data_IF_403908508492
#
_entry.id   IF_403908508492
#
_cell.length_a   1.000
_cell.length_b   1.000
_cell.length_c   1.000
_cell.angle_alpha   90.00
_cell.angle_beta   90.00
_cell.angle_gamma   90.00
#
_symmetry.space_group_name_H-M   'P 1'
#
loop_
_entity.id
_entity.type
_entity.pdbx_description
1 polymer ?
#
# COMPACT_ATOMS: atom_id res chain seq x y z
N UNK A 1 -51.37 -21.96 5.18
CA UNK A 1 -49.97 -23.17 5.02
C UNK A 1 -49.03 -22.47 3.69
N UNK A 2 -49.70 -22.61 2.69
CA UNK A 2 -49.26 -21.21 1.77
C UNK A 2 -48.17 -20.70 1.67
N UNK A 3 -48.29 -19.35 2.70
CA UNK A 3 -47.76 -18.26 3.42
C UNK A 3 -46.44 -19.13 4.07
N UNK A 4 -46.77 -19.79 4.81
CA UNK A 4 -45.99 -20.76 5.87
C UNK A 4 -44.44 -21.46 4.71
N UNK A 5 -45.11 -21.98 3.27
CA UNK A 5 -44.19 -22.82 2.37
C UNK A 5 -43.34 -21.30 1.45
N UNK A 6 -44.11 -20.53 1.34
CA UNK A 6 -43.50 -19.07 0.90
C UNK A 6 -42.27 -18.80 1.46
N UNK A 7 -42.45 -18.77 2.72
CA UNK A 7 -41.82 -18.35 4.11
C UNK A 7 -40.60 -18.66 4.41
N UNK A 8 -40.43 -20.39 4.30
CA UNK A 8 -39.52 -21.36 3.80
C UNK A 8 -38.73 -21.62 2.86
N UNK A 9 -39.78 -21.05 1.43
CA UNK A 9 -38.58 -21.29 0.52
C UNK A 9 -37.81 -19.86 0.10
N UNK A 10 -38.40 -18.63 1.00
CA UNK A 10 -37.37 -17.56 1.17
C UNK A 10 -36.22 -17.40 1.78
N UNK A 11 -36.11 -18.61 2.87
CA UNK A 11 -35.63 -18.70 4.01
C UNK A 11 -34.34 -19.88 3.35
N UNK A 12 -34.70 -20.98 2.29
CA UNK A 12 -34.18 -21.39 1.82
C UNK A 12 -32.94 -20.79 0.82
N UNK A 13 -33.53 -19.69 0.07
CA UNK A 13 -32.60 -18.73 -0.98
C UNK A 13 -31.87 -18.04 -0.43
N UNK A 14 -32.30 -17.39 0.80
CA UNK A 14 -31.43 -16.30 1.58
C UNK A 14 -30.20 -17.28 2.37
N UNK A 15 -29.96 -18.10 2.50
CA UNK A 15 -29.23 -19.10 2.96
C UNK A 15 -28.28 -19.43 1.66
N UNK A 16 -28.34 -20.24 0.81
CA UNK A 16 -28.08 -20.52 -0.34
C UNK A 16 -27.42 -19.34 -1.14
N UNK A 17 -28.13 -18.15 -0.97
CA UNK A 17 -27.22 -16.77 -1.35
C UNK A 17 -25.82 -16.03 -0.58
N UNK A 18 -26.29 -16.31 1.15
CA UNK A 18 -25.28 -16.59 2.02
C UNK A 18 -24.24 -17.38 1.82
N UNK A 19 -24.64 -18.70 1.12
CA UNK A 19 -23.04 -19.69 0.93
C UNK A 19 -22.49 -18.94 0.32
N UNK A 20 -22.88 -18.61 -1.18
CA UNK A 20 -22.59 -17.58 -2.42
C UNK A 20 -21.84 -16.93 -2.18
N UNK A 21 -22.17 -15.74 -1.48
CA UNK A 21 -21.95 -15.10 -0.96
C UNK A 21 -20.10 -15.07 -0.29
N UNK A 22 -20.17 -16.16 1.00
CA UNK A 22 -18.91 -16.61 1.47
C UNK A 22 -17.81 -17.01 0.33
N UNK A 23 -18.24 -17.66 -0.63
CA UNK A 23 -17.62 -18.72 -1.26
C UNK A 23 -17.14 -17.80 -1.92
N UNK A 24 -17.77 -16.69 -2.59
CA UNK A 24 -17.34 -15.54 -3.72
C UNK A 24 -16.44 -14.90 -2.16
N UNK A 25 -16.54 -14.08 -0.86
CA UNK A 25 -15.28 -13.96 -0.31
C UNK A 25 -14.20 -14.35 -0.08
N UNK A 26 -14.21 -16.10 0.05
CA UNK A 26 -13.15 -16.95 0.40
C UNK A 26 -12.26 -16.64 -0.95
N UNK A 27 -12.86 -16.82 -2.24
CA UNK A 27 -11.88 -16.44 -3.71
C UNK A 27 -11.12 -14.95 -3.71
N UNK A 28 -12.18 -13.89 -3.02
CA UNK A 28 -11.28 -13.16 -3.31
C UNK A 28 -10.24 -12.38 -1.63
N UNK A 29 -10.66 -13.27 -0.95
CA UNK A 29 -9.18 -13.11 0.47
C UNK A 29 -7.91 -14.24 -0.17
N UNK A 30 -8.11 -14.90 -1.06
CA UNK A 30 -7.32 -15.97 -1.74
C UNK A 30 -6.34 -15.08 -2.72
N UNK A 31 -7.19 -13.87 -3.49
CA UNK A 31 -6.92 -13.04 -4.43
C UNK A 31 -5.95 -11.91 -4.10
N UNK A 32 -6.56 -11.59 -2.59
CA UNK A 32 -6.07 -9.99 -1.73
C UNK A 32 -4.50 -10.96 -0.94
N UNK A 33 -4.38 -12.29 -0.83
CA UNK A 33 -3.59 -12.54 -0.20
C UNK A 33 -2.50 -12.64 -0.94
N UNK A 34 -2.49 -13.50 -2.35
CA UNK A 34 -1.26 -13.35 -3.58
C UNK A 34 -0.90 -11.77 -3.55
N UNK A 35 -1.36 -11.02 -3.88
CA UNK A 35 -1.05 -9.37 -3.73
C UNK A 35 -0.35 -9.00 -2.82
N UNK A 36 -0.95 -9.34 -1.09
CA UNK A 36 0.24 -9.35 -0.36
C UNK A 36 1.55 -9.89 -0.26
N UNK A 37 1.66 -11.25 -1.10
CA UNK A 37 3.08 -12.30 -0.97
C UNK A 37 3.93 -11.31 -2.05
N UNK A 38 2.77 -10.59 -2.89
CA UNK A 38 3.78 -9.60 -4.17
C UNK A 38 4.33 -8.78 -3.60
N UNK A 39 3.52 -7.99 -2.95
CA UNK A 39 3.87 -7.15 -2.13
C UNK A 39 5.04 -7.07 -0.70
N UNK A 40 5.12 -7.88 -0.38
CA UNK A 40 6.60 -8.32 0.58
C UNK A 40 7.44 -8.98 -0.24
N UNK A 41 7.52 -9.45 -1.44
CA UNK A 41 8.62 -9.68 -1.91
C UNK A 41 9.12 -8.29 -2.71
N UNK A 42 8.16 -7.24 -3.50
CA UNK A 42 8.33 -5.74 -3.86
C UNK A 42 9.02 -5.56 -2.82
N UNK A 43 8.61 -5.14 -1.65
CA UNK A 43 8.95 -4.68 0.00
C UNK A 43 10.70 -5.09 -0.01
N UNK A 44 10.76 -6.39 0.23
CA UNK A 44 12.22 -7.46 0.67
C UNK A 44 13.58 -6.83 -0.94
N UNK A 45 12.99 -6.38 -1.87
CA UNK A 45 13.64 -5.79 -3.04
C UNK A 45 13.77 -4.78 -3.28
N UNK A 46 13.04 -3.67 -2.45
CA UNK A 46 13.06 -2.30 -1.91
C UNK A 46 14.30 -1.85 -1.07
N UNK A 47 14.18 -3.30 0.41
CA UNK A 47 15.28 -3.22 1.44
C UNK A 47 16.23 -3.61 0.83
N UNK A 48 16.78 -4.36 -0.34
CA UNK A 48 17.75 -4.64 -0.68
C UNK A 48 18.59 -3.86 -1.75
N UNK A 49 17.98 -2.99 -2.28
CA UNK A 49 18.22 -1.80 -3.49
C UNK A 49 18.89 -0.77 -2.09
N UNK A 50 17.71 -0.39 -0.97
CA UNK A 50 18.48 0.48 -0.38
C UNK A 50 19.93 0.48 0.51
N UNK A 51 20.33 -0.75 0.93
CA UNK A 51 21.54 -0.93 1.17
C UNK A 51 22.38 -0.78 0.37
N UNK A 52 22.30 -1.49 -1.15
CA UNK A 52 23.01 -1.11 -2.31
C UNK A 52 23.23 0.22 -2.75
N UNK A 53 22.45 0.97 -2.43
CA UNK A 53 23.02 2.50 -2.08
C UNK A 53 23.19 3.36 -1.36
N UNK A 54 23.33 2.46 -0.08
CA UNK A 54 23.75 3.30 1.31
C UNK A 54 25.21 3.36 1.39
N UNK A 55 26.32 1.83 0.91
CA UNK A 55 27.44 2.49 0.75
C UNK A 55 28.08 3.35 -0.28
N UNK A 56 27.87 3.59 -1.33
CA UNK A 56 27.74 4.26 -2.62
C UNK A 56 27.43 5.73 -1.76
N UNK A 57 26.49 6.33 -1.35
CA UNK A 57 25.83 7.56 -0.67
C UNK A 57 27.26 7.82 0.33
N UNK A 58 28.02 7.08 1.10
CA UNK A 58 28.11 7.01 2.00
C UNK A 58 30.01 8.04 1.60
N UNK A 59 30.56 6.75 0.61
CA UNK A 59 31.65 6.68 -0.24
C UNK A 59 31.09 8.28 -0.96
N UNK A 60 30.81 8.83 -1.45
CA UNK A 60 30.07 9.95 -2.15
C UNK A 60 30.25 10.96 -1.10
N UNK A 61 29.60 11.50 -0.48
CA UNK A 61 30.22 12.54 1.10
C UNK A 61 31.60 11.84 1.38
N UNK A 62 32.41 10.79 1.45
CA UNK A 62 33.43 11.36 2.14
C UNK A 62 34.77 11.86 0.78
N UNK A 63 34.18 11.13 -0.28
CA UNK A 63 34.49 12.20 -1.40
C UNK A 63 35.01 13.53 -1.98
N UNK A 64 33.43 13.97 -1.30
CA UNK A 64 33.21 15.40 -1.31
C UNK A 64 33.58 16.14 -0.18
N UNK A 65 33.81 15.50 0.54
CA UNK A 65 35.32 15.87 1.93
C UNK A 65 36.43 16.34 1.30
N UNK A 66 36.95 15.43 0.82
CA UNK A 66 38.26 15.30 -0.05
C UNK A 66 38.60 16.58 -0.80
N UNK A 67 37.42 16.48 -1.74
CA UNK A 67 37.61 17.51 -2.60
C UNK A 67 37.55 18.86 -2.15
N UNK A 68 36.43 18.58 -1.11
CA UNK A 68 36.76 20.33 -0.64
C UNK A 68 38.12 20.52 0.33
N UNK A 69 39.02 19.67 0.70
CA UNK A 69 40.45 19.57 0.90
C UNK A 69 41.21 20.01 0.23
N UNK A 70 41.18 19.49 -1.08
CA UNK A 70 41.79 19.43 -2.08
C UNK A 70 42.06 21.00 -3.16
N UNK A 71 40.29 21.74 -3.19
CA UNK A 71 40.05 22.81 -3.40
C UNK A 71 40.84 23.65 -2.27
N UNK A 72 40.53 23.60 -1.08
CA UNK A 72 41.46 24.98 -0.01
C UNK A 72 42.68 24.52 -0.10
N UNK A 73 43.55 23.47 -0.40
CA UNK A 73 44.74 23.25 -0.10
C UNK A 73 45.18 24.29 -1.84
N UNK A 74 44.52 24.43 -3.03
CA UNK A 74 45.20 24.75 -4.04
C UNK A 74 45.13 26.31 -4.03
N UNK A 75 43.49 26.68 -3.37
CA UNK A 75 43.20 27.62 -3.01
C UNK A 75 44.86 28.64 -2.33
N UNK A 76 45.14 28.11 -1.77
CA UNK A 76 46.23 28.49 -0.38
C UNK A 76 47.45 28.25 -1.64
N UNK A 77 47.82 27.49 -2.13
CA UNK A 77 48.69 27.57 -3.32
C UNK A 77 48.75 28.29 -4.17
N UNK A 78 47.69 29.00 -4.62
CA UNK A 78 47.04 29.94 -5.41
C UNK A 78 47.56 31.10 -4.72
N UNK A 79 47.14 31.71 -3.50
CA UNK A 79 47.62 32.46 -2.90
C UNK A 79 49.36 32.74 -2.51
N UNK A 80 49.74 31.79 -2.24
CA UNK A 80 51.63 31.74 -2.32
C UNK A 80 51.71 32.40 -3.76
N UNK A 81 51.53 31.63 -4.66
CA UNK A 81 51.64 32.04 -6.20
C UNK A 81 52.00 32.80 -6.24
N UNK A 82 50.33 33.91 -5.41
CA UNK A 82 50.35 35.71 -5.72
C UNK A 82 51.28 37.11 -4.92
N UNK A 83 51.68 36.11 -4.07
CA UNK A 83 52.62 36.69 -2.97
C UNK A 83 53.96 36.62 -3.72
N UNK A 84 54.39 35.64 -4.36
CA UNK A 84 55.40 35.18 -4.91
C UNK A 84 55.47 35.76 -5.99
N UNK A 85 54.58 36.25 -6.79
CA UNK A 85 54.75 37.14 -8.17
C UNK A 85 54.68 38.40 -8.09
N UNK A 86 54.40 38.93 -6.60
CA UNK A 86 54.28 40.28 -6.27
C UNK A 86 55.95 40.85 -6.20
N UNK A 87 56.28 39.71 -5.05
CA UNK A 87 57.89 39.98 -4.68
C UNK A 87 58.94 39.75 -6.40
N UNK A 88 58.51 38.89 -7.44
CA UNK A 88 58.92 38.58 -9.08
C UNK A 88 58.78 40.35 -9.47
N UNK A 89 57.49 40.81 -8.92
CA UNK A 89 57.12 42.53 -9.83
C UNK A 89 58.36 42.83 -9.22
N UNK A 90 58.48 43.06 -8.43
CA UNK A 90 59.37 44.22 -6.94
C UNK A 90 60.82 44.12 -7.37
N UNK A 91 61.21 42.66 -7.72
CA UNK A 91 62.66 42.41 -7.48
C UNK A 91 62.84 43.04 -9.02
N UNK A 92 61.96 42.86 -10.36
CA UNK A 92 62.27 43.16 -11.78
C UNK A 92 62.32 44.48 -11.75
N UNK A 93 60.88 45.66 -11.49
CA UNK A 93 61.40 46.91 -10.86
C UNK A 93 62.42 47.23 -10.30
N UNK A 94 63.01 47.12 -9.12
CA UNK A 94 64.06 47.36 -8.85
C UNK A 94 65.39 47.24 -9.99
N UNK A 95 65.66 46.17 -10.41
CA UNK A 95 66.39 45.76 -11.15
C UNK A 95 66.81 46.41 -12.73
N UNK A 96 65.51 46.77 -13.19
CA UNK A 96 65.45 47.85 -13.81
C UNK A 96 66.10 49.51 -13.57
N UNK A 97 65.64 49.73 -12.66
CA UNK A 97 65.80 51.03 -11.99
C UNK A 97 67.70 51.13 -11.98
N UNK A 98 68.06 49.62 -11.00
CA UNK A 98 69.58 49.77 -11.30
C UNK A 98 69.83 49.64 -12.37
N UNK A 99 69.80 48.91 -13.93
CA UNK A 99 70.11 48.92 -14.93
C UNK A 99 70.55 50.09 -15.69
N UNK A 100 69.40 50.63 -15.31
CA UNK A 100 69.26 51.97 -15.88
C UNK A 100 70.29 52.95 -15.30
N UNK A 101 70.75 52.62 -14.33
CA UNK A 101 71.77 53.95 -14.19
C UNK A 101 73.48 53.38 -14.45
N UNK A 102 72.79 52.55 -15.00
CA UNK A 102 74.11 52.25 -16.17
C UNK A 102 74.50 52.65 -17.27
N UNK A 103 73.64 53.30 -17.86
CA UNK A 103 73.30 54.26 -19.10
C UNK A 103 72.82 53.06 -20.12
N UNK A 104 73.92 53.20 -21.17
CA UNK A 104 74.11 52.72 -22.51
C UNK A 104 74.53 51.08 -21.86
N UNK A 105 74.86 51.09 -21.25
CA UNK A 105 75.35 49.85 -20.70
C UNK A 105 74.43 48.61 -20.06
N UNK A 106 73.61 49.20 -19.44
CA UNK A 106 72.70 48.92 -18.51
C UNK A 106 71.15 48.67 -19.90
N UNK A 107 71.24 49.20 -20.85
CA UNK A 107 69.93 49.04 -21.70
C UNK A 107 69.10 47.84 -21.67
N UNK A 108 70.11 46.62 -21.84
CA UNK A 108 70.10 45.05 -22.50
C UNK A 108 69.08 44.44 -20.99
N UNK A 109 69.79 44.43 -19.76
CA UNK A 109 68.97 44.27 -18.41
C UNK A 109 67.73 44.96 -18.05
N UNK A 110 67.77 46.58 -18.53
CA UNK A 110 66.17 47.35 -18.37
C UNK A 110 65.35 46.38 -19.33
N UNK A 111 65.61 45.90 -20.34
CA UNK A 111 64.68 45.54 -21.39
C UNK A 111 64.71 43.86 -20.78
N UNK A 112 65.15 43.45 -19.96
CA UNK A 112 64.68 41.76 -19.71
C UNK A 112 64.24 42.10 -18.68
N UNK A 113 64.65 42.93 -17.57
CA UNK A 113 63.62 43.24 -16.62
C UNK A 113 62.10 43.59 -16.59
N UNK A 114 61.84 44.50 -17.65
CA UNK A 114 60.97 44.82 -18.18
C UNK A 114 60.05 43.76 -18.62
N UNK A 115 60.90 42.88 -19.47
CA UNK A 115 60.38 41.61 -19.98
C UNK A 115 59.61 40.38 -18.70
N UNK A 116 60.42 40.17 -17.67
CA UNK A 116 60.31 39.84 -16.46
C UNK A 116 58.89 40.62 -15.55
N UNK A 117 58.40 41.92 -15.77
CA UNK A 117 57.75 42.06 -15.76
C UNK A 117 56.13 42.24 -15.85
N UNK A 118 56.76 42.48 -16.74
CA UNK A 118 55.05 41.77 -18.23
C UNK A 118 54.84 40.56 -17.90
N UNK A 119 55.78 39.60 -18.34
CA UNK A 119 55.62 38.15 -17.44
C UNK A 119 54.27 37.75 -16.06
N UNK A 120 55.10 39.10 -15.41
CA UNK A 120 54.32 39.05 -13.99
C UNK A 120 53.12 39.59 -14.01
N UNK A 121 52.62 40.42 -14.86
CA UNK A 121 51.19 40.79 -14.88
C UNK A 121 50.20 40.31 -15.48
N UNK A 122 51.14 39.08 -16.45
CA UNK A 122 50.39 38.31 -17.22
C UNK A 122 49.74 36.99 -16.00
N UNK A 123 51.35 36.24 -15.42
CA UNK A 123 50.66 35.38 -14.74
C UNK A 123 49.43 35.99 -13.02
N UNK A 124 50.02 37.58 -12.58
CA UNK A 124 48.77 37.82 -12.05
C UNK A 124 47.61 37.26 -12.20
N UNK A 125 47.09 38.04 -13.61
CA UNK A 125 45.65 37.87 -14.19
C UNK A 125 45.59 36.09 -14.46
N UNK A 126 46.42 35.45 -14.48
CA UNK A 126 46.31 33.44 -14.57
C UNK A 126 45.82 33.42 -13.02
N UNK A 127 46.22 33.69 -12.04
CA UNK A 127 46.31 33.30 -10.49
C UNK A 127 44.94 33.55 -10.43
N UNK A 128 44.46 34.81 -10.82
CA UNK A 128 43.18 35.62 -10.12
C UNK A 128 41.86 34.47 -10.79
N UNK A 129 42.50 34.45 -12.24
CA UNK A 129 41.54 33.19 -13.00
C UNK A 129 41.38 31.67 -12.07
N UNK A 130 42.23 31.55 -11.48
CA UNK A 130 42.37 30.39 -10.86
C UNK A 130 41.32 29.83 -10.03
N UNK A 131 41.89 31.30 -9.26
CA UNK A 131 41.61 31.44 -7.58
C UNK A 131 39.70 31.45 -8.12
N UNK A 132 39.32 31.72 -9.49
CA UNK A 132 37.89 32.10 -9.42
C UNK A 132 37.74 30.67 -9.90
N UNK A 133 38.11 29.65 -10.47
CA UNK A 133 37.61 28.45 -10.92
C UNK A 133 37.19 27.93 -9.64
N UNK A 134 39.03 28.35 -8.38
CA UNK A 134 38.72 27.19 -7.35
C UNK A 134 37.42 27.63 -6.63
N UNK A 135 36.78 28.94 -6.58
CA UNK A 135 35.71 29.02 -6.12
C UNK A 135 34.27 28.90 -6.34
N UNK A 136 34.42 28.51 -7.86
CA UNK A 136 33.06 27.94 -8.67
C UNK A 136 33.38 26.26 -8.28
N UNK A 137 34.05 25.91 -8.30
CA UNK A 137 34.59 24.40 -7.55
C UNK A 137 33.99 23.73 -6.28
N UNK A 138 34.42 25.39 -5.14
CA UNK A 138 34.02 24.81 -4.09
C UNK A 138 32.28 24.87 -3.41
N UNK A 139 31.78 26.13 -4.87
CA UNK A 139 30.22 25.78 -4.83
C UNK A 139 29.97 24.83 -4.81
N UNK A 140 30.49 24.10 -6.52
CA UNK A 140 29.93 23.54 -6.43
C UNK A 140 29.69 21.98 -6.07
N UNK A 141 31.07 21.60 -5.06
CA UNK A 141 31.19 20.86 -3.98
C UNK A 141 29.88 21.12 -3.16
N UNK A 142 30.00 22.10 -2.17
CA UNK A 142 29.00 22.34 -1.18
C UNK A 142 27.26 21.79 -2.24
N UNK A 143 27.16 21.96 -3.28
CA UNK A 143 25.59 21.67 -3.68
C UNK A 143 25.46 20.01 -3.55
N UNK A 144 26.84 19.57 -4.10
CA UNK A 144 27.31 18.11 -4.19
C UNK A 144 26.76 17.62 -2.53
N UNK A 145 27.28 18.14 -1.64
CA UNK A 145 27.36 17.48 -0.14
C UNK A 145 25.92 17.61 0.42
N UNK A 146 25.24 18.42 0.00
CA UNK A 146 23.81 19.05 0.36
C UNK A 146 22.97 17.87 -0.73
N UNK A 147 22.67 17.32 -1.77
CA UNK A 147 22.29 16.69 -2.40
C UNK A 147 22.60 14.99 -2.20
N UNK A 148 24.07 15.20 -1.84
CA UNK A 148 24.09 13.84 -1.32
C UNK A 148 23.15 13.84 0.04
N UNK A 149 23.48 14.74 1.04
CA UNK A 149 22.60 14.41 2.68
C UNK A 149 21.48 14.42 2.47
N UNK A 150 20.74 14.93 1.21
CA UNK A 150 19.13 14.83 0.85
C UNK A 150 19.05 13.18 0.72
N UNK A 151 20.15 13.11 0.03
CA UNK A 151 20.00 10.88 -0.41
C UNK A 151 19.84 9.84 0.75
N UNK A 152 21.02 10.78 1.42
CA UNK A 152 21.24 9.78 2.72
C UNK A 152 19.54 10.05 3.39
N UNK A 153 18.99 11.38 3.66
CA UNK A 153 17.28 11.62 4.22
C UNK A 153 16.58 10.27 3.69
N UNK A 154 16.89 10.46 2.42
CA UNK A 154 15.14 9.72 1.41
C UNK A 154 15.77 8.16 1.92
N UNK A 155 16.70 7.52 1.73
CA UNK A 155 16.92 6.23 2.17
C UNK A 155 16.83 6.15 3.61
N UNK A 156 16.95 6.99 4.29
CA UNK A 156 16.68 6.80 5.68
C UNK A 156 14.74 6.51 6.01
N UNK A 157 14.16 7.50 5.23
CA UNK A 157 13.01 7.20 5.32
C UNK A 157 12.24 6.26 4.47
N UNK A 158 13.08 5.94 3.19
CA UNK A 158 12.72 4.77 2.64
C UNK A 158 12.66 3.35 3.83
N UNK A 159 13.53 3.19 4.12
CA UNK A 159 13.91 2.20 5.00
C UNK A 159 12.92 1.94 6.13
N UNK A 160 12.35 3.36 6.69
CA UNK A 160 11.09 3.10 7.54
C UNK A 160 10.31 2.99 7.29
N UNK A 161 9.60 3.39 5.94
CA UNK A 161 8.32 3.47 5.60
C UNK A 161 8.02 1.68 4.99
N UNK A 162 9.45 1.12 4.40
CA UNK A 162 9.36 -0.30 4.09
C UNK A 162 9.36 -1.62 4.93
N UNK A 163 9.90 -0.73 6.11
CA UNK A 163 9.93 -1.40 7.55
C UNK A 163 8.03 -1.69 7.99
N UNK A 164 7.84 -0.61 7.87
CA UNK A 164 5.91 -0.25 8.03
C UNK A 164 5.14 -1.14 7.22
N UNK A 165 5.59 -1.19 5.81
CA UNK A 165 5.08 -1.86 4.92
C UNK A 165 5.00 -3.75 5.43
N UNK A 166 5.70 -3.80 5.56
CA UNK A 166 6.34 -5.50 6.43
C UNK A 166 5.70 -5.51 7.42
N UNK A 167 5.44 -4.70 8.12
CA UNK A 167 4.52 -4.84 9.38
C UNK A 167 3.06 -4.84 8.82
N UNK A 168 2.98 -4.47 7.87
CA UNK A 168 1.03 -4.09 7.43
C UNK A 168 0.73 -5.51 6.96
N UNK A 169 1.62 -5.54 6.18
CA UNK A 169 1.81 -6.97 5.56
C UNK A 169 1.62 -8.28 6.48
N UNK A 170 2.21 -8.18 7.18
CA UNK A 170 1.89 -9.59 8.73
C UNK A 170 0.47 -9.39 8.84
N UNK A 171 -0.07 -7.93 9.34
CA UNK A 171 -1.09 -7.96 10.30
C UNK A 171 -2.23 -8.49 8.94
N UNK A 172 -2.12 -8.01 8.07
CA UNK A 172 -3.24 -7.93 6.86
C UNK A 172 -3.44 -9.87 6.41
N UNK A 173 -2.11 -10.36 6.32
CA UNK A 173 -2.25 -11.94 6.50
C UNK A 173 -2.96 -12.48 7.74
N UNK A 174 -3.10 -12.13 8.68
CA UNK A 174 -3.44 -12.46 10.30
C UNK A 174 -5.21 -12.21 9.70
N UNK A 175 -5.28 -11.40 9.84
CA UNK A 175 -6.78 -10.73 9.80
C UNK A 175 -7.50 -11.36 8.12
N UNK A 176 -7.07 -11.93 7.23
CA UNK A 176 -7.26 -12.38 6.09
C UNK A 176 -7.14 -14.53 6.31
N UNK A 177 -6.32 -14.30 7.24
CA UNK A 177 -6.42 -16.16 7.84
C UNK A 177 -7.92 -15.84 8.93
N UNK A 178 -8.21 -14.89 9.58
CA UNK A 178 -9.59 -15.06 10.27
C UNK A 178 -10.53 -14.78 9.48
N UNK A 179 -10.45 -14.00 8.60
CA UNK A 179 -12.08 -14.07 7.56
C UNK A 179 -12.00 -15.52 6.73
N UNK A 180 -11.02 -16.14 6.31
CA UNK A 180 -11.20 -17.17 5.80
C UNK A 180 -11.83 -18.55 6.57
N UNK A 181 -11.59 -18.47 8.08
CA UNK A 181 -12.26 -19.21 9.13
C UNK A 181 -13.75 -18.57 9.02
N UNK A 182 -13.74 -17.42 9.01
CA UNK A 182 -15.40 -17.10 9.80
C UNK A 182 -15.84 -17.86 8.77
N UNK A 183 -15.41 -17.29 7.33
CA UNK A 183 -15.97 -17.58 5.71
C UNK A 183 -16.22 -19.07 6.14
N UNK A 184 -15.61 -19.97 6.22
CA UNK A 184 -15.91 -21.55 6.15
C UNK A 184 -16.67 -22.28 7.02
N UNK A 185 -16.37 -21.08 8.51
CA UNK A 185 -17.49 -21.46 9.09
C UNK A 185 -19.28 -20.66 8.92
N UNK A 186 -18.75 -20.21 8.38
CA UNK A 186 -20.55 -19.34 7.84
C UNK A 186 -21.12 -20.40 6.66
N UNK A 187 -20.16 -21.06 5.95
CA UNK A 187 -20.74 -22.01 4.66
C UNK A 187 -21.29 -23.00 5.54
N UNK A 188 -20.57 -23.47 6.08
CA UNK A 188 -21.23 -24.95 7.62
C UNK A 188 -22.55 -24.44 7.85
N UNK A 189 -21.96 -23.59 8.86
CA UNK A 189 -23.49 -23.26 9.47
C UNK A 189 -24.56 -22.70 8.18
N UNK A 190 -24.78 -21.96 7.66
CA UNK A 190 -25.51 -21.89 6.33
C UNK A 190 -26.32 -23.37 5.64
N UNK A 191 -25.17 -24.29 5.65
CA UNK A 191 -25.53 -25.42 4.94
C UNK A 191 -26.26 -26.20 5.92
N UNK A 192 -26.63 -26.13 7.40
CA UNK A 192 -26.75 -27.39 8.38
C UNK A 192 -28.37 -26.11 8.33
N UNK A 193 -28.30 -25.25 8.39
CA UNK A 193 -29.79 -24.35 8.05
C UNK A 193 -31.22 -25.01 7.04
N UNK A 194 -29.68 -24.68 5.51
CA UNK A 194 -30.76 -25.20 4.57
C UNK A 194 -31.63 -26.86 4.98
N UNK A 195 -30.83 -27.56 5.41
CA UNK A 195 -30.51 -29.15 6.01
C UNK A 195 -32.04 -29.18 6.66
N UNK A 196 -32.20 -28.34 7.80
CA UNK A 196 -32.83 -28.01 8.69
C UNK A 196 -34.24 -27.26 8.24
N UNK A 197 -34.46 -26.37 7.26
CA UNK A 197 -35.67 -26.03 6.75
C UNK A 197 -36.41 -26.81 6.03
N UNK A 198 -34.99 -28.21 5.09
CA UNK A 198 -35.75 -28.69 4.42
C UNK A 198 -36.25 -29.86 5.02
N UNK A 199 -35.79 -30.47 6.24
CA UNK A 199 -36.83 -31.59 7.23
C UNK A 199 -38.04 -30.93 7.65
N UNK A 200 -37.91 -29.62 8.21
CA UNK A 200 -39.23 -28.44 8.42
C UNK A 200 -40.53 -28.23 7.66
N UNK A 201 -39.80 -28.68 6.16
CA UNK A 201 -40.76 -28.51 4.72
C UNK A 201 -41.71 -29.76 4.76
N UNK A 202 -40.88 -30.63 4.67
CA UNK A 202 -41.54 -32.32 5.12
C UNK A 202 -42.31 -32.71 6.01
N UNK A 203 -42.01 -32.01 7.17
CA UNK A 203 -43.20 -32.42 8.28
C UNK A 203 -44.20 -31.18 7.90
N UNK A 204 -44.02 -30.54 7.40
CA UNK A 204 -45.06 -29.57 6.79
C UNK A 204 -46.17 -29.91 6.36
N UNK A 205 -45.42 -31.03 4.89
CA UNK A 205 -46.38 -31.41 4.35
C UNK A 205 -47.20 -32.69 4.88
N UNK A 206 -46.42 -33.48 5.58
CA UNK A 206 -47.20 -34.86 6.30
C UNK A 206 -47.61 -34.27 7.20
N UNK A 207 -47.89 -32.86 7.87
CA UNK A 207 -49.36 -32.47 8.97
C UNK A 207 -49.93 -32.39 7.76
N UNK A 208 -50.27 -31.48 6.24
CA UNK A 208 -51.18 -30.79 6.09
C UNK A 208 -51.91 -32.23 5.34
N UNK A 209 -51.46 -33.27 4.96
CA UNK A 209 -51.70 -34.64 4.68
C UNK A 209 -52.51 -35.27 5.83
N UNK A 210 -52.15 -35.51 6.70
CA UNK A 210 -52.61 -35.53 7.62
C UNK A 210 -54.23 -34.80 8.29
N UNK A 211 -53.90 -33.26 8.46
CA UNK A 211 -55.04 -32.79 8.62
C UNK A 211 -55.79 -32.78 7.25
N UNK A 212 -55.78 -33.11 6.29
CA UNK A 212 -56.51 -33.08 5.01
C UNK A 212 -57.36 -34.50 5.34
N UNK A 213 -56.60 -35.61 5.71
CA UNK A 213 -57.73 -36.77 5.80
C UNK A 213 -58.24 -37.07 7.16
N UNK A 214 -57.97 -36.41 7.83
CA UNK A 214 -58.41 -35.70 9.36
C UNK A 214 -60.21 -35.02 8.93
N UNK A 215 -59.79 -34.34 8.25
CA UNK A 215 -61.15 -33.42 7.58
C UNK A 215 -61.92 -34.01 6.72
N UNK A 216 -61.61 -35.27 5.86
CA UNK A 216 -62.52 -36.22 4.90
C UNK A 216 -63.05 -36.86 5.70
N UNK A 217 -62.66 -37.55 7.04
CA UNK A 217 -62.90 -38.71 7.46
C UNK A 217 -64.06 -38.08 8.28
N UNK A 218 -64.01 -36.56 8.94
CA UNK A 218 -64.86 -35.44 9.60
C UNK A 218 -66.34 -35.36 8.70
N UNK A 219 -66.15 -35.27 7.75
CA UNK A 219 -67.04 -34.90 6.88
C UNK A 219 -68.03 -36.10 6.28
N UNK A 220 -67.15 -37.19 6.05
CA UNK A 220 -68.06 -38.22 6.50
C UNK A 220 -68.74 -39.16 7.51
N UNK A 221 -67.94 -38.75 8.58
CA UNK A 221 -69.31 -38.91 10.16
C UNK A 221 -70.41 -38.07 9.75
N UNK A 222 -70.29 -36.41 9.51
CA UNK A 222 -71.40 -35.30 9.47
C UNK A 222 -71.98 -35.84 8.97
N UNK A 223 -71.96 -36.24 7.88
CA UNK A 223 -72.71 -36.99 6.37
C UNK A 223 -73.84 -38.06 6.85
N UNK A 224 -73.18 -38.81 7.94
CA UNK A 224 -73.74 -40.53 8.33
C UNK A 224 -74.66 -39.89 9.10
N UNK A 225 -74.33 -38.96 10.36
CA UNK A 225 -75.11 -37.97 11.38
C UNK A 225 -76.17 -37.52 10.64
N UNK A 226 -76.28 -37.03 9.44
CA UNK A 226 -77.38 -36.03 9.09
C UNK A 226 -78.13 -37.14 8.28
N UNK A 227 -77.54 -38.37 8.27
CA UNK A 227 -78.80 -39.37 7.41
C UNK A 227 -79.18 -40.03 8.69
N UNK A 228 -78.71 -40.32 9.97
CA UNK A 228 -79.38 -41.13 10.60
C UNK A 228 -80.25 -39.97 11.56
N UNK A 229 -80.02 -38.64 11.48
CA UNK A 229 -80.86 -37.62 12.05
C UNK A 229 -82.59 -37.27 10.74
N UNK A 230 -82.12 -37.62 9.68
CA UNK A 230 -83.00 -37.70 8.90
C UNK A 230 -84.23 -38.84 9.08
N UNK A 231 -83.74 -39.76 9.01
CA UNK A 231 -84.45 -41.41 9.26
C UNK A 231 -84.30 -41.76 11.35
N UNK A 232 -84.30 -40.80 11.54
CA UNK A 232 -84.73 -40.60 13.18
C UNK A 232 -85.88 -39.69 12.74
N UNK A 233 -86.10 -38.71 12.25
CA UNK A 233 -87.18 -37.83 12.63
C UNK A 233 -88.39 -38.37 11.49
N UNK A 234 -87.79 -39.20 10.08
CA UNK A 234 -89.05 -39.68 9.52
C UNK A 234 -89.83 -40.51 10.41
N UNK A 235 -89.22 -41.37 11.21
CA UNK A 235 -89.38 -42.88 12.11
C UNK A 235 -90.33 -41.59 13.44
N UNK A 236 -89.94 -40.65 14.16
CA UNK A 236 -90.87 -39.95 14.81
C UNK A 236 -91.69 -39.54 14.24
N UNK A 237 -91.69 -38.72 13.44
CA UNK A 237 -92.83 -38.63 12.58
C UNK A 237 -94.20 -39.54 11.95
N UNK A 238 -93.84 -40.63 11.52
CA UNK A 238 -94.41 -42.26 12.13
C UNK A 238 -95.14 -42.42 12.76
N UNK A 239 -94.84 -42.37 14.00
CA UNK A 239 -94.73 -42.63 15.23
C UNK A 239 -96.09 -41.81 16.02
N UNK A 240 -95.56 -40.83 15.75
CA UNK A 240 -96.81 -39.44 15.88
C UNK A 240 -97.65 -39.63 14.87
N UNK A 241 -97.94 -40.06 13.94
CA UNK A 241 -98.85 -40.04 13.19
C UNK A 241 -100.19 -41.31 14.00
N UNK A 242 -99.44 -42.46 13.79
CA UNK A 242 -99.85 -43.41 14.61
C UNK A 242 -100.22 -42.92 15.98
N UNK A 243 -99.61 -42.61 16.53
CA UNK A 243 -100.44 -41.67 18.07
C UNK A 243 -102.04 -41.10 17.63
N UNK A 244 -101.58 -40.23 16.86
CA UNK A 244 -103.12 -39.45 16.12
C UNK A 244 -103.94 -40.21 15.76
N UNK A 245 -103.80 -41.38 14.97
CA UNK A 245 -104.91 -42.40 14.86
C UNK A 245 -105.33 -42.89 15.89
N UNK A 246 -104.56 -43.50 16.91
CA UNK A 246 -105.57 -44.43 18.07
C UNK A 246 -106.16 -43.52 18.71
N UNK A 247 -106.00 -42.02 19.02
CA UNK A 247 -106.84 -41.06 19.95
C UNK A 247 -108.03 -40.28 18.87
N UNK A 248 -108.23 -40.73 18.00
CA UNK A 248 -109.41 -40.63 17.26
C UNK A 248 -110.55 -41.91 17.21
#
# INVERSE_FOLDING_TARGET
>A
SKDSMDAISALNDSFTECVKAAADNLTSLESAAKAIATQHEDTCALVENNKHFTAPAKSLSETSDRLEEHVDSCADIAAQMKEQNKQMSVLSLNAAIEAGMLGEQGKLFVEAAESIREASVSYDSAIDAVKQELSEAKAEISALKEQVSHIVGLLKDNNVATTKLMKQGVELNHVFSQCDEISVDMIEACRQQIVSIRNTQEEIIKFEERNKLQIEDAYAEISTQRKNSVEIKSTVDKVLDYSRERVR
#
